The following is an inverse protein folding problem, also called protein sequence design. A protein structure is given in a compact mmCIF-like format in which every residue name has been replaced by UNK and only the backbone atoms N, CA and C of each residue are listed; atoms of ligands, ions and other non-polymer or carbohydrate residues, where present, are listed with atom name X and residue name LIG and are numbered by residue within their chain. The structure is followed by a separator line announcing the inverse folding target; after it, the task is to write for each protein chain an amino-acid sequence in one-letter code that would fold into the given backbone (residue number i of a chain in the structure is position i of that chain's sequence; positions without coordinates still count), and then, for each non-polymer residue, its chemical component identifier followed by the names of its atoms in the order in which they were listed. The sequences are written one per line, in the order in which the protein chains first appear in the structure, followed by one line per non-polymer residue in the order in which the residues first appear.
data_IF_771961545900
#
_entry.id   IF_771961545900
#
_cell.length_a   1.000
_cell.length_b   1.000
_cell.length_c   1.000
_cell.angle_alpha   90.00
_cell.angle_beta   90.00
_cell.angle_gamma   90.00
#
_symmetry.space_group_name_H-M   'P 1'
#
loop_
_entity.id
_entity.type
_entity.pdbx_description
1 polymer ?
#
# COMPACT_ATOMS: atom_id res chain seq x y z
N UNK A 1 -3.44 17.08 7.88
CA UNK A 1 -2.91 16.33 6.33
C UNK A 1 -3.38 15.30 5.98
N UNK A 2 -3.98 15.18 5.16
CA UNK A 2 -4.54 13.57 4.74
C UNK A 2 -3.82 12.36 4.99
N UNK A 3 -2.77 12.63 4.29
CA UNK A 3 -1.71 11.45 4.10
C UNK A 3 -0.99 11.03 5.61
N UNK A 4 -0.72 12.22 6.12
CA UNK A 4 0.27 11.88 7.52
C UNK A 4 -0.83 11.53 8.58
N UNK A 5 -2.09 11.67 8.97
CA UNK A 5 -3.17 11.22 9.93
C UNK A 5 -3.49 10.06 9.70
N UNK A 6 -3.86 9.64 7.96
CA UNK A 6 -3.47 8.08 7.88
C UNK A 6 -2.01 7.45 8.49
N UNK A 7 -1.09 7.99 7.63
CA UNK A 7 -0.03 7.38 7.88
C UNK A 7 -0.19 7.19 9.51
N UNK A 8 -0.24 7.86 10.74
CA UNK A 8 -0.35 8.02 12.10
C UNK A 8 -1.28 6.59 12.54
N UNK A 9 -2.59 6.32 12.04
CA UNK A 9 -3.68 5.69 12.35
C UNK A 9 -3.14 4.15 11.16
N UNK A 10 -1.86 4.37 10.67
CA UNK A 10 -1.53 3.14 10.60
C UNK A 10 -0.16 2.38 11.00
N UNK A 11 0.56 3.36 11.67
CA UNK A 11 1.44 3.26 12.63
C UNK A 11 1.31 2.53 13.89
N UNK A 12 0.13 3.00 14.43
CA UNK A 12 -0.72 2.66 15.41
C UNK A 12 -1.24 1.54 15.67
N UNK A 13 -1.68 0.86 14.32
CA UNK A 13 -2.50 -0.61 14.35
C UNK A 13 -1.07 -1.14 13.85
N UNK A 14 -0.30 -0.81 12.76
CA UNK A 14 0.88 -1.88 12.66
C UNK A 14 2.01 -2.39 14.15
N UNK A 15 2.26 -1.10 14.69
CA UNK A 15 3.33 -1.20 16.14
C UNK A 15 2.82 -2.20 17.08
N UNK A 16 1.36 -2.80 16.77
CA UNK A 16 1.09 -3.80 17.76
C UNK A 16 1.70 -5.23 16.82
N UNK A 17 2.46 -5.31 16.13
CA UNK A 17 2.83 -6.55 15.24
C UNK A 17 4.29 -6.43 15.29
N UNK A 18 4.80 -7.36 15.52
CA UNK A 18 6.39 -6.93 15.54
C UNK A 18 7.01 -7.85 14.19
N UNK A 19 6.15 -9.19 13.47
CA UNK A 19 6.69 -9.16 11.99
C UNK A 19 6.05 -8.37 10.99
N UNK A 20 7.26 -8.74 10.06
CA UNK A 20 6.62 -7.13 8.78
C UNK A 20 5.71 -7.90 7.70
N UNK A 21 5.43 -9.29 7.95
CA UNK A 21 4.13 -10.02 7.04
C UNK A 21 2.88 -9.55 7.80
N UNK A 22 2.81 -9.56 9.61
CA UNK A 22 1.98 -9.33 10.08
C UNK A 22 1.64 -7.72 10.33
N UNK A 23 2.81 -7.03 10.03
CA UNK A 23 2.45 -5.76 9.73
C UNK A 23 1.66 -5.21 8.50
N UNK A 24 2.37 -5.82 7.19
CA UNK A 24 1.67 -5.40 5.91
C UNK A 24 -0.03 -6.37 5.97
N UNK A 25 0.08 -7.45 6.51
CA UNK A 25 -1.64 -7.55 6.77
C UNK A 25 -2.11 -6.50 7.20
N UNK A 26 -1.96 -6.02 8.33
CA UNK A 26 -3.15 -4.96 8.88
C UNK A 26 -2.93 -3.50 8.38
N UNK A 27 -2.16 -3.00 7.35
CA UNK A 27 -2.49 -2.42 6.28
C UNK A 27 -3.55 -2.42 5.20
N UNK A 28 -2.93 -3.75 4.78
CA UNK A 28 -4.04 -4.36 3.78
C UNK A 28 -5.40 -4.64 4.20
N UNK A 29 -5.91 -4.68 5.77
CA UNK A 29 -6.88 -4.63 6.00
C UNK A 29 -7.40 -3.74 5.77
N UNK A 30 -6.49 -2.33 6.43
CA UNK A 30 -6.98 -0.78 6.75
C UNK A 30 -7.54 -0.51 5.61
N UNK A 31 -6.56 -0.40 4.35
CA UNK A 31 -6.78 -0.11 2.96
C UNK A 31 -7.94 -0.79 2.29
N UNK A 32 -8.61 -1.96 2.39
CA UNK A 32 -9.76 -2.83 2.22
C UNK A 32 -10.73 -1.70 2.75
N UNK A 33 -10.85 -1.26 4.47
CA UNK A 33 -11.90 -0.98 4.80
C UNK A 33 -11.73 0.64 4.03
N UNK A 34 -11.01 0.81 3.88
CA UNK A 34 -11.04 2.10 2.53
C UNK A 34 -11.40 2.30 1.36
N UNK A 35 -11.93 1.04 0.89
CA UNK A 35 -12.29 0.45 -0.45
C UNK A 35 -11.22 0.40 -1.41
N UNK A 36 -10.16 0.04 -1.16
CA UNK A 36 -9.02 -0.54 -1.58
C UNK A 36 -8.80 -2.07 -2.36
N UNK A 37 -9.64 -2.80 -1.84
CA UNK A 37 -9.76 -4.18 -1.72
C UNK A 37 -8.09 -5.02 -2.12
N UNK A 38 -7.60 -4.29 -0.82
CA UNK A 38 -5.94 -4.75 -0.80
C UNK A 38 -5.63 -5.93 -0.20
N UNK A 39 -4.63 -6.95 -0.67
CA UNK A 39 -4.55 -7.97 0.16
C UNK A 39 -2.72 -8.05 -0.10
N UNK A 40 -2.09 -8.69 0.61
CA UNK A 40 -0.74 -9.45 0.87
C UNK A 40 -0.49 -10.31 -0.13
N UNK A 41 0.80 -10.12 -0.67
CA UNK A 41 1.16 -11.60 -1.69
C UNK A 41 2.12 -11.37 -1.82
N UNK A 42 2.84 -12.55 -2.20
CA UNK A 42 4.35 -12.98 -2.27
C UNK A 42 4.58 -13.09 -3.77
N UNK A 43 5.79 -12.09 -4.10
CA UNK A 43 6.54 -12.23 -5.76
C UNK A 43 6.72 -13.88 -5.80
N UNK A 44 7.07 -14.16 -6.95
CA UNK A 44 7.72 -15.94 -7.25
C UNK A 44 9.27 -15.77 -6.94
N UNK A 45 9.69 -14.29 -6.29
CA UNK A 45 11.08 -13.99 -5.84
C UNK A 45 11.39 -14.22 -4.42
N UNK A 46 10.01 -14.65 -3.64
CA UNK A 46 9.81 -14.51 -2.18
C UNK A 46 9.57 -13.15 -1.63
N UNK A 47 9.88 -11.97 -2.19
CA UNK A 47 9.83 -10.49 -1.56
C UNK A 47 8.00 -10.19 -1.30
N UNK A 48 7.68 -9.45 -0.37
CA UNK A 48 6.48 -9.09 0.07
C UNK A 48 6.14 -8.18 -0.21
N UNK A 49 4.65 -7.84 -0.96
CA UNK A 49 3.90 -7.09 -1.47
C UNK A 49 2.70 -6.61 -1.01
N UNK A 50 2.11 -5.23 -0.70
CA UNK A 50 0.58 -5.04 -1.23
C UNK A 50 -0.16 -5.23 -2.18
N UNK A 51 -1.27 -5.21 -2.93
CA UNK A 51 -1.72 -5.32 -4.10
C UNK A 51 -3.14 -4.59 -3.83
N UNK A 52 -3.34 -3.50 -4.46
CA UNK A 52 -4.66 -3.10 -4.35
C UNK A 52 -5.54 -3.52 -5.47
N UNK A 53 -6.14 -4.05 -5.28
CA UNK A 53 -7.05 -4.82 -6.67
C UNK A 53 -8.46 -3.84 -7.02
N UNK A 54 -8.18 -2.53 -6.36
CA UNK A 54 -9.43 -1.40 -6.34
C UNK A 54 -8.68 -0.24 -6.06
N UNK A 55 -8.51 0.91 -6.76
CA UNK A 55 -7.63 1.87 -6.24
C UNK A 55 -8.47 3.11 -6.38
N UNK A 56 -8.97 3.82 -5.92
CA UNK A 56 -10.40 4.72 -6.40
C UNK A 56 -9.80 6.20 -6.49
N UNK A 57 -8.04 6.39 -6.57
CA UNK A 57 -7.63 7.64 -6.79
C UNK A 57 -6.90 7.54 -7.86
N UNK A 58 -7.90 6.91 -8.79
CA UNK A 58 -6.71 7.15 -10.19
C UNK A 58 -6.85 7.91 -10.76
N UNK A 59 -7.93 8.73 -10.92
CA UNK A 59 -7.93 10.21 -11.48
C UNK A 59 -7.13 11.45 -10.89
N UNK A 60 -7.24 11.23 -9.47
CA UNK A 60 -6.38 12.16 -8.39
C UNK A 60 -5.11 11.99 -9.06
N UNK A 61 -4.51 10.56 -8.93
CA UNK A 61 -3.03 10.53 -9.25
C UNK A 61 -2.72 10.60 -10.72
N UNK A 62 -3.43 10.70 -11.61
CA UNK A 62 -3.12 11.13 -13.00
C UNK A 62 -2.86 12.41 -12.91
N UNK A 63 -3.91 13.29 -12.28
CA UNK A 63 -3.49 14.61 -12.15
C UNK A 63 -2.45 15.56 -11.21
N UNK A 64 -2.19 14.37 -9.91
CA UNK A 64 -1.37 14.44 -9.20
C UNK A 64 -0.23 13.72 -9.07
N UNK A 65 0.61 13.17 -9.79
CA UNK A 65 2.03 12.46 -9.81
C UNK A 65 2.68 11.94 -8.57
N UNK A 66 2.37 13.11 -7.74
CA UNK A 66 3.52 13.22 -6.35
C UNK A 66 2.16 12.51 -5.13
N UNK A 67 1.08 12.57 -5.57
CA UNK A 67 0.52 11.21 -4.56
C UNK A 67 1.12 9.73 -4.31
N UNK A 68 1.13 9.43 -5.44
CA UNK A 68 2.08 7.96 -5.34
C UNK A 68 3.13 8.04 -4.38
N UNK A 69 4.03 9.10 -5.23
CA UNK A 69 5.29 9.15 -3.71
C UNK A 69 4.98 9.46 -2.62
N UNK A 70 3.82 10.11 -2.08
CA UNK A 70 3.74 10.77 -0.95
C UNK A 70 3.03 8.98 -0.19
N UNK A 71 2.41 8.65 -1.05
CA UNK A 71 1.45 7.20 -0.32
C UNK A 71 2.54 5.95 -0.15
N UNK A 72 3.72 6.01 -1.23
CA UNK A 72 4.83 5.06 -1.00
C UNK A 72 5.72 5.30 0.43
N UNK A 73 5.89 6.53 0.48
CA UNK A 73 6.89 7.34 1.71
C UNK A 73 5.70 6.95 3.10
N UNK A 74 4.79 7.06 2.64
CA UNK A 74 3.38 7.01 4.14
C UNK A 74 3.54 5.44 4.62
N UNK A 75 3.37 4.36 3.69
CA UNK A 75 3.91 2.97 3.81
C UNK A 75 5.20 2.53 4.09
N UNK A 76 6.34 3.12 3.74
CA UNK A 76 7.31 3.20 3.77
C UNK A 76 8.06 3.32 5.71
N UNK A 77 7.60 4.48 5.91
CA UNK A 77 7.75 4.96 7.31
C UNK A 77 7.06 3.96 7.99
N UNK A 78 5.69 3.36 7.78
CA UNK A 78 4.62 2.37 8.45
C UNK A 78 5.64 1.16 8.63
N UNK A 79 5.74 0.29 8.30
CA UNK A 79 6.28 -0.91 7.66
C UNK A 79 8.23 -0.75 7.72
N UNK A 80 9.24 0.41 7.67
CA UNK A 80 10.40 0.65 8.26
C UNK A 80 11.15 0.08 7.13
N UNK A 81 10.74 0.10 6.26
CA UNK A 81 11.02 -0.80 5.13
C UNK A 81 10.95 0.15 3.64
N UNK A 82 11.63 0.09 2.56
CA UNK A 82 11.58 0.56 1.10
C UNK A 82 10.64 -0.02 0.58
N UNK A 83 9.55 0.63 0.07
CA UNK A 83 8.54 0.37 -0.69
C UNK A 83 8.37 1.35 -2.24
N UNK A 84 8.46 0.20 -3.22
CA UNK A 84 8.17 0.60 -4.42
C UNK A 84 6.93 0.64 -4.96
N UNK A 85 6.16 1.20 -6.19
CA UNK A 85 5.12 1.04 -6.76
C UNK A 85 5.11 0.26 -8.27
N UNK A 86 4.25 -0.23 -8.95
CA UNK A 86 4.02 -1.01 -10.00
C UNK A 86 2.66 -0.73 -10.63
N UNK A 87 2.43 -0.65 -11.60
CA UNK A 87 0.63 -0.60 -11.99
C UNK A 87 0.94 -1.48 -12.93
N UNK A 88 -0.35 -2.52 -13.01
CA UNK A 88 -0.47 -3.49 -14.04
C UNK A 88 -1.64 -3.27 -14.36
N UNK A 89 -1.95 -3.18 -15.51
CA UNK A 89 -3.33 -3.18 -15.99
C UNK A 89 -3.03 -4.26 -17.61
N UNK A 90 -4.67 -4.99 -17.63
CA UNK A 90 -4.65 -6.00 -17.99
C UNK A 90 -6.15 -6.43 -18.48
N UNK A 91 -6.73 -6.22 -19.60
CA UNK A 91 -8.10 -6.75 -19.89
C UNK A 91 -9.17 -5.69 -19.24
N UNK A 92 -9.05 -4.37 -19.40
CA UNK A 92 -9.59 -3.37 -18.20
C UNK A 92 -9.18 -3.81 -16.51
N UNK A 93 -9.00 -4.47 -16.29
CA UNK A 93 -8.39 -4.40 -14.56
C UNK A 93 -7.19 -3.71 -14.64
N UNK A 94 -7.23 -3.27 -13.46
CA UNK A 94 -5.90 -2.50 -12.99
C UNK A 94 -5.52 -3.13 -11.63
N UNK A 95 -4.28 -3.73 -10.95
CA UNK A 95 -3.85 -3.60 -9.60
C UNK A 95 -3.00 -2.75 -9.20
N UNK A 96 -2.74 -2.03 -8.63
CA UNK A 96 -1.23 -0.93 -7.88
C UNK A 96 -0.80 -2.21 -6.72
N UNK A 97 0.72 -2.36 -7.24
CA UNK A 97 1.64 -3.01 -6.50
C UNK A 97 2.31 -2.25 -5.68
N UNK A 98 2.43 -2.64 -4.55
CA UNK A 98 3.64 -1.57 -3.51
C UNK A 98 4.58 -3.10 -3.19
N UNK A 99 5.98 -2.97 -4.10
CA UNK A 99 7.08 -4.06 -3.17
C UNK A 99 7.57 -3.53 -1.73
N UNK A 100 7.69 -4.22 -1.28
CA UNK A 100 8.63 -4.24 0.34
C UNK A 100 9.66 -5.05 0.32
N UNK A 101 10.80 -4.19 0.77
CA UNK A 101 12.16 -4.50 0.47
C UNK A 101 12.75 -4.80 1.97
#
# INVERSE_FOLDING_TARGET
AFYQERAARYQEAADKESLLENKAIVIARLRSQEGRLCEVEMSPGGDLRLVDYHFPLVEVVKKYPLVEEIECEMIERVLGRPVGRTVEERSGLRRVIYLIG
#
